data_IF_819133074524
#
_entry.id   IF_819133074524
#
_cell.length_a   1.000
_cell.length_b   1.000
_cell.length_c   1.000
_cell.angle_alpha   90.00
_cell.angle_beta   90.00
_cell.angle_gamma   90.00
#
_symmetry.space_group_name_H-M   'P 1'
#
loop_
_entity.id
_entity.type
_entity.pdbx_description
1 polymer ?
#
# COMPACT_ATOMS: atom_id res chain seq x y z
N UNK A 1 11.26 29.20 -10.41
CA UNK A 1 10.06 28.26 -9.22
C UNK A 1 8.69 28.08 -9.91
N UNK A 2 8.33 26.87 -10.01
CA UNK A 2 6.97 26.18 -9.93
C UNK A 2 6.19 26.00 -9.33
N UNK A 3 4.56 26.40 -9.15
CA UNK A 3 3.72 25.58 -8.22
C UNK A 3 3.11 24.04 -8.48
N UNK A 4 3.43 23.36 -8.11
CA UNK A 4 3.33 21.62 -8.19
C UNK A 4 2.27 21.22 -7.39
N UNK A 5 1.08 20.89 -8.21
CA UNK A 5 -0.01 19.98 -7.12
C UNK A 5 0.17 18.14 -7.28
N UNK A 6 0.06 17.72 -6.45
CA UNK A 6 0.24 16.24 -6.23
C UNK A 6 -0.85 15.88 -5.65
N UNK A 7 -1.57 14.72 -6.55
CA UNK A 7 -2.70 14.32 -6.11
C UNK A 7 -2.39 12.79 -5.09
N UNK A 8 -2.42 12.67 -4.20
CA UNK A 8 -1.92 11.09 -3.37
C UNK A 8 -1.12 11.60 -2.44
N UNK A 9 -0.81 11.16 -1.07
CA UNK A 9 -0.32 11.11 -0.23
C UNK A 9 0.33 10.02 0.52
N UNK A 10 0.77 8.86 -0.91
CA UNK A 10 0.85 7.90 -0.84
C UNK A 10 2.82 8.14 -1.07
N UNK A 11 3.54 6.86 -0.81
CA UNK A 11 4.99 6.52 -0.94
C UNK A 11 5.15 7.32 -2.21
N UNK A 12 4.39 7.09 -3.41
CA UNK A 12 5.27 8.00 -4.79
C UNK A 12 5.22 9.23 -4.49
N UNK A 13 3.56 9.77 -3.95
CA UNK A 13 3.37 11.02 -4.22
C UNK A 13 4.05 11.84 -3.09
N UNK A 14 4.69 11.36 -1.26
CA UNK A 14 5.45 11.93 -0.81
C UNK A 14 6.42 12.28 -0.86
N UNK A 15 7.43 10.99 -1.73
CA UNK A 15 9.03 10.80 -2.16
C UNK A 15 8.77 12.31 -3.41
N UNK A 16 8.00 11.98 -4.76
CA UNK A 16 7.94 13.01 -5.47
C UNK A 16 7.71 14.46 -4.86
N UNK A 17 7.16 14.78 -4.05
CA UNK A 17 6.90 16.08 -3.26
C UNK A 17 7.99 16.45 -2.57
N UNK A 18 8.76 15.37 -1.63
CA UNK A 18 10.34 16.43 -1.26
C UNK A 18 11.24 16.31 -2.76
N UNK A 19 11.39 15.68 -3.45
CA UNK A 19 12.25 15.52 -4.42
C UNK A 19 12.19 16.95 -5.20
N UNK A 20 10.90 17.84 -5.28
CA UNK A 20 10.53 18.74 -6.21
C UNK A 20 10.60 20.07 -5.26
N UNK A 21 10.35 19.53 -4.03
CA UNK A 21 10.48 20.97 -2.78
C UNK A 21 12.09 20.81 -3.07
N UNK A 22 12.89 19.89 -2.88
CA UNK A 22 14.35 20.35 -2.74
C UNK A 22 14.82 20.60 -4.16
N UNK A 23 14.09 20.82 -5.29
CA UNK A 23 14.63 21.48 -6.35
C UNK A 23 13.75 23.10 -6.48
N UNK A 24 13.79 23.45 -5.39
CA UNK A 24 13.10 24.90 -5.22
C UNK A 24 11.74 25.21 -6.32
N UNK A 25 11.14 24.51 -6.19
CA UNK A 25 9.41 24.11 -6.24
C UNK A 25 8.06 24.51 -5.07
N UNK A 26 7.17 25.55 -5.16
CA UNK A 26 6.09 25.38 -4.68
C UNK A 26 5.31 24.30 -4.66
N UNK A 27 5.18 23.13 -3.69
CA UNK A 27 4.15 21.64 -3.64
C UNK A 27 3.16 21.63 -2.84
N UNK A 28 2.26 21.11 -3.35
CA UNK A 28 1.03 21.34 -2.62
C UNK A 28 0.48 19.77 -2.78
N UNK A 29 0.24 18.83 -2.02
CA UNK A 29 -0.22 17.44 -1.96
C UNK A 29 -1.67 17.38 -1.47
N UNK A 30 -3.06 17.01 -2.17
CA UNK A 30 -3.97 16.32 -1.91
C UNK A 30 -4.14 15.13 -1.21
N UNK A 31 -4.75 14.78 -0.52
CA UNK A 31 -5.29 13.92 0.24
C UNK A 31 -6.76 13.65 0.57
N UNK A 32 -7.16 12.61 0.18
CA UNK A 32 -8.59 12.37 0.26
C UNK A 32 -8.95 11.79 1.46
N UNK A 33 -8.16 11.13 2.27
CA UNK A 33 -8.16 10.29 3.49
C UNK A 33 -7.34 11.36 4.47
N UNK A 34 -7.82 11.00 5.97
CA UNK A 34 -7.54 11.41 6.62
C UNK A 34 -6.27 10.98 7.08
N UNK A 35 -5.53 10.07 7.08
CA UNK A 35 -4.28 9.58 6.99
C UNK A 35 -3.21 9.63 5.94
N UNK A 36 -2.22 9.63 6.09
CA UNK A 36 -1.07 9.32 5.11
C UNK A 36 -0.35 8.59 5.15
N UNK A 37 0.35 8.33 3.80
CA UNK A 37 0.84 6.94 3.54
C UNK A 37 0.28 6.27 2.62
N UNK A 38 -0.86 6.49 1.92
CA UNK A 38 -1.77 5.49 1.24
C UNK A 38 -1.80 4.13 2.01
N UNK A 39 -1.29 3.26 0.98
CA UNK A 39 -1.00 1.61 1.13
C UNK A 39 0.02 1.10 2.27
N UNK A 40 0.60 2.67 2.77
CA UNK A 40 1.62 1.69 4.27
C UNK A 40 0.69 2.45 5.46
N UNK A 41 -0.81 1.82 5.14
CA UNK A 41 -1.68 2.02 6.52
C UNK A 41 -1.70 1.45 7.52
N UNK A 42 -2.03 2.06 8.71
CA UNK A 42 -1.98 1.16 10.02
C UNK A 42 -3.17 1.50 10.76
N UNK A 43 -4.23 0.22 10.68
CA UNK A 43 -5.29 0.28 11.58
C UNK A 43 -5.47 0.67 12.86
N UNK A 44 -5.93 1.27 14.05
CA UNK A 44 -5.84 1.47 15.34
C UNK A 44 -7.24 0.82 15.73
N UNK A 45 -7.03 -0.36 16.69
CA UNK A 45 -8.15 -0.72 17.17
C UNK A 45 -7.55 -0.91 18.61
N UNK A 46 -7.72 0.15 19.70
CA UNK A 46 -7.11 -0.37 20.74
C UNK A 46 -7.72 -1.62 21.52
N UNK A 47 -6.72 -2.67 22.21
CA UNK A 47 -4.96 -2.70 22.42
C UNK A 47 -4.58 -2.85 21.35
N UNK A 48 -5.09 -3.46 19.97
CA UNK A 48 -4.65 -3.54 18.65
C UNK A 48 -4.07 -2.72 17.79
N UNK A 49 -3.39 -3.22 17.09
CA UNK A 49 -2.68 -2.11 15.65
C UNK A 49 -2.86 -3.16 14.60
N UNK A 50 -2.76 -2.60 13.71
CA UNK A 50 -2.79 -3.84 12.27
C UNK A 50 -2.27 -3.32 11.33
N UNK A 51 -1.17 -3.73 10.27
CA UNK A 51 -0.35 -2.65 9.34
C UNK A 51 -0.87 -3.73 7.95
N UNK A 52 -2.27 -2.85 7.45
CA UNK A 52 -3.47 -4.14 7.03
C UNK A 52 -2.90 -3.28 5.42
N UNK A 53 -2.06 -2.79 5.17
CA UNK A 53 -1.53 -2.54 3.96
C UNK A 53 -0.47 -3.40 3.65
N UNK A 54 0.86 -2.61 2.95
CA UNK A 54 1.77 -3.36 2.95
C UNK A 54 2.26 -3.48 4.65
N UNK A 55 2.53 -5.02 4.73
CA UNK A 55 2.63 -5.37 6.18
C UNK A 55 4.33 -5.16 6.10
N UNK A 56 5.56 -5.81 5.00
CA UNK A 56 6.54 -5.96 5.29
C UNK A 56 7.34 -5.25 3.86
N UNK A 57 8.16 -4.80 3.53
CA UNK A 57 8.59 -5.19 1.76
C UNK A 57 10.32 -5.52 2.22
N UNK A 58 10.87 -6.04 0.86
CA UNK A 58 12.25 -6.25 0.66
C UNK A 58 12.44 -5.02 -0.40
N UNK A 59 14.12 -4.78 -0.64
CA UNK A 59 14.73 -3.76 -1.50
C UNK A 59 15.63 -4.34 -2.49
N UNK A 60 15.24 -4.94 -3.42
CA UNK A 60 16.21 -5.51 -4.86
C UNK A 60 17.01 -4.46 -5.31
N UNK A 61 16.72 -3.42 -5.42
CA UNK A 61 16.67 -2.41 -6.47
C UNK A 61 18.11 -1.53 -5.45
N UNK A 62 19.19 -1.03 -6.26
CA UNK A 62 19.95 -0.27 -5.66
C UNK A 62 19.84 1.24 -4.98
N UNK A 63 18.73 1.63 -5.77
CA UNK A 63 18.69 3.18 -5.27
C UNK A 63 17.80 2.96 -4.38
N UNK A 64 16.67 1.66 -4.45
CA UNK A 64 15.58 1.61 -3.53
C UNK A 64 16.46 1.19 -1.89
N UNK A 65 17.27 0.47 -2.20
CA UNK A 65 17.96 0.40 -0.85
C UNK A 65 18.57 1.16 -0.24
N UNK A 66 19.27 2.36 -1.24
CA UNK A 66 20.04 3.50 -0.68
C UNK A 66 18.84 4.30 0.03
N UNK A 67 17.46 4.42 -0.57
CA UNK A 67 16.62 4.94 0.37
C UNK A 67 16.50 4.47 1.50
N UNK A 68 15.69 2.84 1.70
CA UNK A 68 15.82 2.31 2.88
C UNK A 68 16.52 2.34 4.06
N UNK A 69 18.01 2.28 3.87
CA UNK A 69 19.48 3.08 4.35
C UNK A 69 19.30 4.04 5.18
N UNK A 70 18.95 4.76 4.77
CA UNK A 70 18.67 6.22 4.89
C UNK A 70 17.57 6.47 5.84
N UNK A 71 16.12 5.43 5.97
CA UNK A 71 15.47 5.36 6.99
C UNK A 71 15.94 4.52 8.10
N UNK A 72 16.68 3.72 8.05
CA UNK A 72 17.20 2.54 9.37
C UNK A 72 17.66 3.56 9.52
N UNK A 73 18.70 4.25 9.14
CA UNK A 73 19.92 5.20 9.66
C UNK A 73 18.98 6.09 10.93
N UNK A 74 17.67 6.92 10.01
CA UNK A 74 17.33 7.81 11.03
C UNK A 74 16.19 7.03 11.83
N UNK A 75 16.14 5.73 12.16
CA UNK A 75 15.33 4.91 12.79
C UNK A 75 13.81 5.09 12.48
N UNK A 76 13.40 4.56 11.20
CA UNK A 76 12.01 5.02 11.21
C UNK A 76 11.58 3.70 10.14
N UNK A 77 12.71 3.11 9.81
CA UNK A 77 12.19 1.32 9.35
C UNK A 77 13.65 0.38 10.48
N UNK A 78 13.02 -0.85 10.30
CA UNK A 78 13.92 -1.81 11.07
C UNK A 78 13.69 -3.06 9.92
N UNK A 79 14.94 -3.61 10.38
CA UNK A 79 15.04 -5.16 9.55
C UNK A 79 14.20 -6.06 10.07
N UNK A 80 13.70 -6.93 9.80
CA UNK A 80 12.77 -7.55 10.17
C UNK A 80 13.12 -9.09 9.86
N UNK A 81 13.69 -9.39 11.09
CA UNK A 81 14.08 -10.98 10.90
C UNK A 81 13.17 -12.36 11.05
N UNK A 82 12.44 -12.57 10.13
CA UNK A 82 11.68 -13.23 9.77
C UNK A 82 11.55 -14.90 10.12
N UNK A 83 10.62 -15.76 11.01
CA UNK A 83 11.17 -16.96 11.32
C UNK A 83 9.68 -17.21 10.34
N UNK A 84 10.17 -18.12 9.14
CA UNK A 84 8.99 -18.20 7.98
C UNK A 84 8.99 -20.27 8.28
N UNK A 85 7.72 -20.23 7.99
CA UNK A 85 7.03 -21.71 8.25
C UNK A 85 8.25 -22.26 6.74
N UNK A 86 9.10 -23.36 7.26
CA UNK A 86 9.30 -24.02 5.82
C UNK A 86 8.78 -25.46 5.62
N UNK A 87 9.74 -26.01 4.35
CA UNK A 87 8.94 -27.15 3.73
C UNK A 87 8.44 -28.11 4.38
N UNK A 88 9.45 -28.43 6.12
CA UNK A 88 9.00 -29.47 6.67
C UNK A 88 7.80 -29.08 7.61
N UNK A 89 7.66 -28.27 7.52
CA UNK A 89 6.03 -27.41 8.13
C UNK A 89 4.81 -28.05 7.96
N UNK A 90 4.02 -28.80 7.73
CA UNK A 90 3.14 -29.56 7.52
C UNK A 90 1.61 -28.14 6.92
N UNK A 91 2.23 -26.82 7.43
CA UNK A 91 1.20 -26.15 7.58
C UNK A 91 1.71 -24.98 6.26
N UNK A 92 2.91 -25.44 5.67
CA UNK A 92 3.31 -24.72 4.11
C UNK A 92 2.62 -25.69 3.22
N UNK A 93 1.81 -25.61 2.42
CA UNK A 93 1.28 -26.17 1.59
C UNK A 93 2.15 -27.53 1.21
N UNK A 94 1.41 -28.45 1.12
CA UNK A 94 0.76 -29.66 0.29
C UNK A 94 1.84 -30.07 -1.32
N UNK A 95 1.97 -28.91 -1.63
CA UNK A 95 1.84 -29.15 -2.70
C UNK A 95 3.30 -28.39 -3.29
N UNK A 96 3.97 -29.40 -4.50
CA UNK A 96 5.71 -28.28 -4.11
C UNK A 96 5.47 -28.04 -5.29
N UNK A 97 5.16 -26.75 -5.46
CA UNK A 97 5.34 -25.88 -6.72
C UNK A 97 6.23 -24.64 -5.97
N UNK A 98 7.71 -25.09 -6.90
CA UNK A 98 8.59 -24.24 -6.42
C UNK A 98 8.58 -22.85 -6.55
N UNK A 99 8.76 -22.61 -5.21
CA UNK A 99 9.85 -20.97 -5.39
C UNK A 99 10.78 -21.18 -5.77
N UNK A 100 11.54 -20.17 -6.70
CA UNK A 100 12.77 -20.29 -7.15
C UNK A 100 13.38 -19.98 -5.33
N UNK A 101 14.35 -21.39 -5.30
CA UNK A 101 15.14 -21.44 -4.35
C UNK A 101 16.54 -20.32 -4.97
N UNK A 102 15.96 -19.16 -4.39
CA UNK A 102 17.74 -18.47 -4.19
C UNK A 102 17.92 -18.86 -2.54
N UNK A 103 19.12 -19.89 -3.10
CA UNK A 103 19.99 -20.72 -2.53
C UNK A 103 20.89 -19.86 -1.51
N UNK A 104 20.33 -19.37 -0.43
CA UNK A 104 21.62 -18.61 0.58
C UNK A 104 21.06 -17.30 0.82
N UNK A 105 20.08 -16.70 0.18
CA UNK A 105 19.83 -15.24 0.95
C UNK A 105 18.57 -15.28 1.80
N UNK A 106 19.01 -15.31 3.12
CA UNK A 106 17.67 -14.29 3.92
C UNK A 106 17.40 -13.19 3.35
N UNK A 107 16.08 -13.36 2.85
CA UNK A 107 15.83 -11.80 2.25
C UNK A 107 15.33 -11.46 3.56
N UNK A 108 16.63 -10.11 3.70
CA UNK A 108 15.59 -9.20 4.78
C UNK A 108 14.35 -8.30 4.33
N UNK A 109 13.72 -8.69 5.71
CA UNK A 109 12.03 -8.00 5.50
C UNK A 109 12.39 -6.71 6.23
N UNK A 110 11.55 -5.39 5.64
CA UNK A 110 11.81 -4.19 6.39
C UNK A 110 10.25 -3.71 6.86
N UNK A 111 10.52 -3.15 7.74
CA UNK A 111 9.25 -2.59 8.49
C UNK A 111 9.17 -1.21 8.89
N UNK A 112 7.92 -0.17 9.04
CA UNK A 112 8.11 0.75 9.61
C UNK A 112 7.96 0.41 10.69
N UNK A 113 8.63 1.89 11.55
CA UNK A 113 8.57 1.50 13.30
C UNK A 113 8.36 2.82 13.74
N UNK A 114 7.31 2.65 14.90
CA UNK A 114 6.63 1.80 15.68
C UNK A 114 5.76 0.92 14.47
N UNK A 115 5.04 1.45 13.30
CA UNK A 115 4.20 1.51 12.80
C UNK A 115 4.61 1.27 11.23
N UNK A 116 3.67 0.73 9.98
CA UNK A 116 4.15 0.57 8.77
C UNK A 116 3.55 2.95 8.56
N UNK A 117 2.94 3.00 9.18
CA UNK A 117 1.87 4.38 8.21
C UNK A 117 3.42 5.36 8.69
N UNK A 118 4.55 4.97 9.88
CA UNK A 118 5.42 6.12 10.48
C UNK A 118 6.48 6.03 9.24
N UNK A 119 6.33 5.70 8.20
CA UNK A 119 7.33 5.88 6.92
C UNK A 119 6.52 7.02 6.03
N UNK A 120 5.46 7.02 5.96
CA UNK A 120 4.56 8.42 5.45
C UNK A 120 4.27 9.07 5.89
N UNK A 121 4.77 9.31 7.23
CA UNK A 121 4.63 10.42 8.33
C UNK A 121 5.86 11.30 8.46
N UNK A 122 6.76 10.16 7.97
CA UNK A 122 8.17 10.77 8.18
C UNK A 122 8.76 11.36 6.75
N UNK A 123 8.04 10.66 5.74
CA UNK A 123 8.24 11.48 4.35
C UNK A 123 7.37 12.98 3.90
N UNK A 124 6.52 13.17 4.86
CA UNK A 124 5.34 14.34 4.79
C UNK A 124 5.96 15.29 5.96
N UNK A 125 7.04 14.92 6.41
CA UNK A 125 7.44 16.54 6.86
C UNK A 125 8.06 17.38 6.03
N UNK A 126 7.68 18.76 6.72
CA UNK A 126 8.20 19.78 6.18
C UNK A 126 7.13 19.90 4.97
N UNK A 127 6.36 19.14 4.27
CA UNK A 127 5.69 19.07 3.15
C UNK A 127 4.26 20.06 3.11
N UNK A 128 3.33 20.27 2.42
CA UNK A 128 2.13 21.15 2.31
C UNK A 128 0.88 19.94 2.22
N UNK A 129 0.57 19.39 3.30
CA UNK A 129 -0.69 18.20 2.66
C UNK A 129 -1.73 18.65 3.23
N UNK A 130 -2.53 18.42 2.30
CA UNK A 130 -4.33 18.81 2.76
C UNK A 130 -4.83 17.49 2.52
N UNK A 131 -5.25 17.40 3.81
CA UNK A 131 -5.76 15.80 3.88
C UNK A 131 -7.29 16.10 4.13
N UNK A 132 -7.94 15.30 3.80
CA UNK A 132 -9.40 15.13 3.97
C UNK A 132 -10.04 15.66 2.67
N UNK A 133 -8.79 16.09 1.75
CA UNK A 133 -9.22 16.95 0.29
C UNK A 133 -9.15 16.19 -0.56
N UNK A 134 -10.62 16.01 -1.22
CA UNK A 134 -10.49 15.10 -2.64
C UNK A 134 -10.71 15.82 -3.36
N UNK A 135 -9.87 15.70 -4.65
CA UNK A 135 -9.64 16.12 -6.08
C UNK A 135 -10.85 15.35 -6.83
N UNK A 136 -11.84 16.23 -7.17
CA UNK A 136 -13.05 15.98 -8.15
C UNK A 136 -13.05 16.27 -9.52
N UNK A 137 -11.93 17.08 -10.08
CA UNK A 137 -11.91 17.75 -11.21
C UNK A 137 -10.61 18.12 -11.57
N UNK A 138 -10.36 18.44 -13.06
CA UNK A 138 -8.88 19.24 -12.90
C UNK A 138 -9.41 20.13 -14.48
N UNK A 139 -8.98 21.35 -14.39
CA UNK A 139 -9.72 22.31 -15.23
C UNK A 139 -8.31 22.40 -16.23
N UNK A 140 -7.66 22.67 -17.41
CA UNK A 140 -7.46 22.75 -18.24
C UNK A 140 -7.41 24.66 -18.78
N UNK A 141 -6.96 25.27 -17.86
CA UNK A 141 -6.95 26.85 -18.70
C UNK A 141 -6.06 26.99 -19.81
N UNK A 142 -5.23 25.82 -20.16
CA UNK A 142 -3.92 26.33 -21.17
C UNK A 142 -4.99 26.21 -22.50
N UNK A 143 -4.56 26.88 -23.38
CA UNK A 143 -3.24 28.21 -23.77
C UNK A 143 -3.28 29.71 -23.16
N UNK A 144 -4.56 29.70 -22.71
CA UNK A 144 -5.03 30.97 -22.03
C UNK A 144 -3.98 31.31 -20.55
N UNK A 145 -4.01 30.87 -19.76
CA UNK A 145 -3.21 30.60 -18.50
C UNK A 145 -1.81 30.05 -18.62
N UNK A 146 -1.57 29.23 -19.23
CA UNK A 146 -0.85 28.13 -18.82
C UNK A 146 -0.62 27.71 -17.38
N UNK A 147 -2.15 27.04 -17.16
CA UNK A 147 -1.80 26.86 -16.03
C UNK A 147 -3.11 25.71 -15.71
N UNK A 148 -3.23 24.84 -14.78
CA UNK A 148 -4.37 23.84 -14.24
C UNK A 148 -4.67 24.40 -12.99
N UNK A 149 -6.41 24.09 -12.77
CA UNK A 149 -7.20 24.52 -11.75
C UNK A 149 -7.86 23.28 -11.34
N UNK A 150 -7.40 22.90 -10.00
CA UNK A 150 -7.71 21.79 -9.34
C UNK A 150 -9.49 22.26 -8.58
N UNK A 151 -10.12 21.31 -8.67
CA UNK A 151 -11.54 21.60 -7.82
C UNK A 151 -11.50 20.43 -7.10
N UNK A 152 -12.35 20.91 -6.16
CA UNK A 152 -12.98 19.66 -5.29
C UNK A 152 -13.98 18.64 -5.26
N UNK A 153 -14.69 17.96 -4.64
CA UNK A 153 -15.81 16.60 -4.72
C UNK A 153 -16.89 17.37 -5.10
N UNK A 154 -17.10 18.95 -4.69
CA UNK A 154 -18.24 19.80 -4.32
C UNK A 154 -18.27 20.95 -5.48
N UNK A 155 -17.09 20.86 -5.83
CA UNK A 155 -16.77 22.22 -7.46
C UNK A 155 -16.07 23.02 -6.79
N UNK A 156 -15.67 23.10 -5.71
CA UNK A 156 -14.63 24.65 -5.36
C UNK A 156 -13.57 24.25 -5.78
N UNK A 157 -12.83 26.04 -5.47
CA UNK A 157 -11.56 25.11 -6.06
C UNK A 157 -10.48 25.57 -5.15
N UNK A 158 -9.04 24.54 -5.54
CA UNK A 158 -8.63 24.22 -4.63
C UNK A 158 -7.07 24.70 -4.74
N UNK A 159 -7.27 25.34 -6.16
CA UNK A 159 -6.12 26.48 -5.99
C UNK A 159 -5.66 26.19 -7.67
N UNK A 160 -4.46 27.26 -8.03
CA UNK A 160 -4.31 27.40 -9.74
C UNK A 160 -2.75 26.74 -9.82
N UNK A 161 -2.19 25.54 -10.68
CA UNK A 161 -0.70 25.10 -10.54
C UNK A 161 -0.52 25.20 -12.22
N UNK A 162 0.87 25.44 -12.32
CA UNK A 162 1.72 24.94 -13.70
C UNK A 162 1.65 23.51 -13.63
N UNK A 163 1.97 22.62 -13.07
CA UNK A 163 1.37 20.89 -12.93
C UNK A 163 0.34 20.53 -12.20
N UNK A 164 0.15 19.33 -12.73
CA UNK A 164 -0.29 18.57 -11.89
C UNK A 164 0.53 17.17 -11.97
N UNK A 165 0.51 15.87 -10.67
CA UNK A 165 1.29 14.77 -10.97
C UNK A 165 0.09 14.20 -9.84
N UNK A 166 -0.19 12.89 -10.76
CA UNK A 166 -1.33 12.12 -10.39
C UNK A 166 -0.28 11.04 -9.90
N UNK A 167 -0.79 10.84 -8.48
CA UNK A 167 0.08 9.62 -7.70
C UNK A 167 -0.95 8.58 -7.05
N UNK A 168 -1.82 8.84 -7.25
CA UNK A 168 -3.13 8.15 -7.44
C UNK A 168 -3.47 6.15 -8.25
N UNK A 169 -3.61 5.40 -7.48
CA UNK A 169 -4.02 3.89 -8.28
C UNK A 169 -4.46 4.67 -10.06
N UNK A 170 -3.64 3.73 -10.93
CA UNK A 170 -4.08 3.79 -12.16
C UNK A 170 -5.88 3.84 -12.30
N UNK A 171 -6.59 3.33 -11.63
CA UNK A 171 -7.83 3.37 -11.68
C UNK A 171 -8.56 4.62 -11.47
N UNK A 172 -8.01 5.38 -10.66
CA UNK A 172 -8.18 6.42 -10.20
C UNK A 172 -8.06 7.45 -10.65
N UNK A 173 -7.12 7.62 -11.60
CA UNK A 173 -6.24 8.60 -12.53
C UNK A 173 -7.11 8.17 -13.95
N UNK A 174 -7.79 7.23 -14.06
CA UNK A 174 -8.39 7.42 -15.63
C UNK A 174 -9.44 8.13 -15.26
N UNK A 175 -10.00 8.86 -14.64
CA UNK A 175 -10.95 9.94 -14.33
C UNK A 175 -10.67 11.02 -14.84
N UNK A 176 -9.42 11.54 -14.82
CA UNK A 176 -8.95 12.76 -14.79
C UNK A 176 -8.24 12.54 -16.46
N UNK A 177 -8.36 11.88 -17.30
CA UNK A 177 -7.65 11.60 -18.53
C UNK A 177 -8.27 12.47 -19.35
N UNK A 178 -7.48 13.64 -19.69
CA UNK A 178 -7.79 14.66 -20.86
C UNK A 178 -7.62 14.32 -21.80
N UNK A 179 -6.97 12.98 -22.52
CA UNK A 179 -6.75 12.76 -23.90
C UNK A 179 -7.18 11.24 -24.01
N UNK A 180 -7.44 11.22 -25.48
CA UNK A 180 -7.40 9.82 -25.83
C UNK A 180 -5.77 8.86 -25.54
N UNK A 181 -5.24 9.76 -26.02
CA UNK A 181 -3.76 9.34 -25.38
C UNK A 181 -3.63 8.72 -23.59
N UNK A 182 -3.78 9.86 -23.06
CA UNK A 182 -3.71 9.17 -21.67
C UNK A 182 -4.45 7.97 -21.54
N UNK A 183 -5.49 8.10 -21.84
CA UNK A 183 -6.38 6.59 -21.72
C UNK A 183 -5.82 5.76 -21.97
N UNK A 184 -5.71 5.52 -23.29
CA UNK A 184 -4.94 4.32 -24.00
C UNK A 184 -3.79 4.07 -23.14
N UNK A 185 -2.76 4.64 -22.33
CA UNK A 185 -1.46 4.54 -21.89
C UNK A 185 -2.13 3.94 -20.74
N UNK A 186 -3.21 4.87 -19.68
CA UNK A 186 -3.02 4.21 -18.49
C UNK A 186 -4.04 2.96 -18.41
N UNK A 187 -4.72 2.65 -19.17
CA UNK A 187 -5.62 1.01 -19.32
C UNK A 187 -4.81 -0.20 -19.93
N UNK A 188 -3.00 0.03 -20.50
CA UNK A 188 -1.85 -0.37 -20.11
C UNK A 188 -1.87 -1.61 -18.74
N UNK A 189 -2.58 -0.81 -17.85
CA UNK A 189 -2.36 -1.09 -16.20
C UNK A 189 -3.41 -1.44 -15.66
N UNK A 190 -3.52 -2.42 -14.42
CA UNK A 190 -4.49 -2.77 -13.70
C UNK A 190 -4.37 -3.03 -12.33
N UNK A 191 -5.23 -2.63 -11.68
CA UNK A 191 -4.45 -3.49 -10.15
C UNK A 191 -5.06 -4.20 -9.60
N UNK A 192 -5.02 -5.06 -9.13
CA UNK A 192 -6.10 -6.48 -8.54
C UNK A 192 -6.02 -5.77 -6.98
N UNK A 193 -7.37 -6.46 -6.92
CA UNK A 193 -7.46 -6.24 -5.19
C UNK A 193 -7.21 -7.22 -4.22
N UNK A 194 -7.39 -6.83 -3.15
CA UNK A 194 -6.62 -7.83 -1.60
C UNK A 194 -7.85 -7.46 -0.63
N UNK A 195 -8.12 -8.53 -0.04
CA UNK A 195 -9.02 -8.13 1.42
C UNK A 195 -8.09 -8.80 2.34
N UNK A 196 -8.40 -7.69 3.48
CA UNK A 196 -7.07 -7.87 4.62
C UNK A 196 -8.08 -8.07 5.85
N UNK A 197 -8.21 -9.54 6.44
CA UNK A 197 -8.71 -9.37 7.66
C UNK A 197 -7.81 -9.15 9.32
N UNK A 198 -8.18 -8.91 9.61
CA UNK A 198 -7.28 -8.26 11.06
C UNK A 198 -8.34 -8.98 12.42
N UNK A 199 -7.19 -9.83 12.84
CA UNK A 199 -7.88 -10.59 13.94
C UNK A 199 -6.27 -9.72 15.62
N UNK A 200 -7.48 -9.35 16.58
CA UNK A 200 -6.96 -9.51 17.81
C UNK A 200 -7.19 -10.29 18.70
N UNK A 201 -5.77 -10.62 19.50
CA UNK A 201 -6.33 -11.87 20.86
C UNK A 201 -5.73 -10.98 21.92
N UNK A 202 -6.58 -11.57 22.59
CA UNK A 202 -6.50 -11.08 24.50
C UNK A 202 -4.62 -11.71 24.98
N UNK A 203 -4.61 -12.90 24.17
CA UNK A 203 -3.71 -14.49 24.74
C UNK A 203 -3.44 -14.39 23.09
N UNK A 204 -1.60 -14.45 23.41
CA UNK A 204 -0.76 -14.82 22.24
C UNK A 204 -1.68 -16.34 21.57
N UNK A 205 -1.40 -16.80 20.23
CA UNK A 205 -1.63 -18.03 19.49
C UNK A 205 -0.52 -18.84 19.91
N UNK A 206 -0.35 -20.22 20.09
CA UNK A 206 1.08 -21.38 19.41
C UNK A 206 1.29 -21.21 18.15
N UNK A 207 2.25 -20.11 17.76
CA UNK A 207 2.28 -20.26 15.92
C UNK A 207 3.70 -20.49 16.25
N UNK A 208 4.59 -21.41 15.45
CA UNK A 208 6.20 -21.30 15.67
C UNK A 208 6.76 -20.42 14.62
N UNK A 209 5.89 -19.55 13.94
CA UNK A 209 6.18 -18.71 12.23
C UNK A 209 5.62 -17.27 12.82
N UNK A 210 6.51 -16.04 12.48
CA UNK A 210 5.77 -15.06 12.44
C UNK A 210 5.30 -14.94 11.05
N UNK A 211 5.53 -15.29 9.62
CA UNK A 211 5.39 -15.21 8.62
C UNK A 211 4.73 -16.16 7.76
N UNK A 212 3.40 -16.22 7.22
CA UNK A 212 2.88 -18.00 6.33
C UNK A 212 2.47 -17.51 4.87
N UNK A 213 3.41 -17.86 3.99
CA UNK A 213 3.06 -17.75 2.40
C UNK A 213 2.13 -19.20 2.24
N UNK A 214 0.57 -19.10 1.91
CA UNK A 214 -0.63 -19.87 1.67
C UNK A 214 -0.46 -20.22 0.17
N UNK A 215 -0.47 -21.19 -0.12
CA UNK A 215 -0.87 -21.99 -1.56
C UNK A 215 -1.90 -22.04 -1.15
N UNK A 216 -2.93 -21.21 -1.64
CA UNK A 216 -5.08 -21.45 -1.91
C UNK A 216 -5.58 -20.90 -2.70
N UNK A 217 -7.03 -21.37 -2.61
CA UNK A 217 -8.03 -20.35 -3.19
C UNK A 217 -7.84 -19.06 -2.51
N UNK A 218 -8.32 -18.88 -1.11
CA UNK A 218 -8.62 -18.07 -0.57
C UNK A 218 -7.77 -17.20 -0.22
N UNK A 219 -6.60 -17.89 0.74
CA UNK A 219 -5.81 -17.13 1.80
C UNK A 219 -4.67 -16.68 1.09
N UNK A 220 -4.07 -15.78 0.85
CA UNK A 220 -2.57 -15.53 0.22
C UNK A 220 -1.53 -16.05 1.28
N UNK A 221 -1.13 -15.03 2.51
CA UNK A 221 -0.41 -14.97 3.50
C UNK A 221 -1.08 -14.74 4.68
N UNK A 222 -0.10 -14.77 5.82
CA UNK A 222 -0.90 -15.31 7.12
C UNK A 222 0.37 -14.73 8.07
N UNK A 223 0.10 -13.25 8.69
CA UNK A 223 1.68 -12.10 9.55
C UNK A 223 1.03 -11.94 10.35
N UNK A 224 2.08 -12.61 11.62
CA UNK A 224 1.81 -12.14 13.34
C UNK A 224 2.22 -10.62 13.03
N UNK A 225 1.40 -9.74 13.16
CA UNK A 225 1.76 -8.07 13.32
C UNK A 225 2.07 -7.94 14.19
N UNK A 226 2.11 -8.48 15.63
CA UNK A 226 2.42 -7.89 16.82
C UNK A 226 4.24 -8.40 17.01
N UNK A 227 4.76 -9.55 16.38
CA UNK A 227 5.93 -10.00 16.43
C UNK A 227 6.92 -9.27 15.30
N UNK A 228 6.47 -8.41 15.03
CA UNK A 228 7.44 -6.99 14.04
C UNK A 228 7.82 -6.12 15.10
N UNK A 229 9.44 -6.12 14.79
CA UNK A 229 9.72 -4.65 15.56
C UNK A 229 9.24 -4.35 16.20
N UNK A 230 8.94 -3.29 17.19
CA UNK A 230 8.52 -2.55 17.86
C UNK A 230 7.47 -2.20 18.11
N UNK A 231 6.46 -3.05 17.94
CA UNK A 231 5.12 -3.18 17.76
C UNK A 231 4.55 -3.14 18.72
N UNK A 232 3.83 -2.36 19.50
CA UNK A 232 3.14 -2.64 20.82
C UNK A 232 1.63 -2.51 20.79
N UNK A 233 1.01 -3.02 22.25
CA UNK A 233 -0.44 -3.57 22.12
C UNK A 233 -0.77 -5.09 22.48
N UNK A 234 -1.41 -5.40 21.72
CA UNK A 234 -1.87 -6.84 22.22
C UNK A 234 -1.86 -7.59 20.70
N UNK A 235 -1.39 -9.55 20.97
CA UNK A 235 -1.57 -9.82 20.14
C UNK A 235 -2.47 -9.81 18.69
N UNK A 236 -1.95 -9.47 17.53
CA UNK A 236 -2.57 -8.98 16.60
C UNK A 236 -2.10 -10.05 14.95
N UNK A 237 -3.12 -10.76 14.14
CA UNK A 237 -2.77 -11.26 12.83
C UNK A 237 -3.77 -9.90 11.88
N UNK A 238 -2.89 -10.57 10.36
CA UNK A 238 -2.94 -10.26 9.35
C UNK A 238 -3.50 -10.80 8.62
N UNK A 239 -4.43 -11.43 7.94
CA UNK A 239 -4.38 -12.35 6.83
C UNK A 239 -5.30 -11.66 5.65
N UNK A 240 -4.53 -11.81 4.61
CA UNK A 240 -4.41 -11.26 3.78
C UNK A 240 -4.96 -11.99 2.57
N UNK A 241 -6.04 -12.31 2.00
CA UNK A 241 -7.05 -12.99 0.92
C UNK A 241 -6.11 -12.88 -0.37
N UNK A 242 -6.42 -14.11 -1.45
CA UNK A 242 -5.98 -14.02 -2.94
C UNK A 242 -6.66 -12.49 -3.13
N UNK A 243 -6.18 -12.31 -4.62
CA UNK A 243 -6.74 -11.40 -5.77
C UNK A 243 -8.09 -12.07 -6.11
N UNK A 244 -8.27 -13.19 -6.39
CA UNK A 244 -9.06 -13.99 -7.10
C UNK A 244 -10.11 -14.09 -6.20
N UNK A 245 -10.36 -14.32 -4.55
CA UNK A 245 -11.31 -14.38 -3.34
C UNK A 245 -11.82 -12.78 -3.48
N UNK A 246 -11.11 -12.43 -3.68
CA UNK A 246 -11.61 -10.43 -3.23
C UNK A 246 -12.05 -9.90 -4.53
N UNK A 247 -11.86 -10.66 -5.74
CA UNK A 247 -13.16 -10.12 -6.68
C UNK A 247 -14.13 -10.81 -6.76
N UNK A 248 -14.35 -12.07 -6.33
CA UNK A 248 -15.74 -12.61 -6.28
C UNK A 248 -16.54 -11.84 -4.91
N UNK A 249 -16.01 -11.37 -3.82
CA UNK A 249 -16.28 -11.20 -2.93
C UNK A 249 -16.56 -9.89 -2.14
N UNK A 250 -15.54 -8.95 -3.05
CA UNK A 250 -15.29 -7.54 -2.51
C UNK A 250 -16.57 -6.33 -2.40
N UNK A 251 -17.45 -6.99 -2.63
CA UNK A 251 -19.29 -6.45 -2.89
C UNK A 251 -20.52 -7.17 -1.31
N UNK A 252 -19.70 -8.37 -1.13
CA UNK A 252 -20.45 -8.93 -0.12
C UNK A 252 -20.73 -8.29 1.25
N UNK A 253 -21.64 -8.69 1.91
CA UNK A 253 -21.06 -8.20 3.42
C UNK A 253 -20.41 -8.23 3.99
N UNK A 254 -19.61 -7.51 4.99
CA UNK A 254 -18.21 -7.48 6.06
C UNK A 254 -18.60 -8.36 6.68
N UNK A 255 -19.48 -9.34 6.89
CA UNK A 255 -19.52 -10.17 8.12
C UNK A 255 -19.48 -11.20 7.51
N UNK A 256 -20.33 -11.77 6.46
CA UNK A 256 -19.87 -12.71 5.80
C UNK A 256 -18.24 -12.87 5.45
N UNK A 257 -17.60 -11.93 4.96
CA UNK A 257 -16.07 -11.91 4.64
C UNK A 257 -15.41 -12.02 5.66
N UNK A 258 -15.86 -11.44 6.55
CA UNK A 258 -15.16 -12.03 7.93
C UNK A 258 -15.10 -13.26 8.96
N UNK A 259 -16.21 -13.67 8.72
CA UNK A 259 -16.71 -15.32 8.92
C UNK A 259 -16.00 -16.21 8.07
N UNK A 260 -16.25 -15.87 6.52
CA UNK A 260 -15.34 -16.39 5.91
C UNK A 260 -13.94 -16.88 6.18
N UNK A 261 -12.94 -15.84 5.73
CA UNK A 261 -11.99 -15.92 5.80
C UNK A 261 -11.17 -16.03 7.35
N UNK A 262 -12.10 -15.91 8.38
CA UNK A 262 -11.29 -16.63 9.90
C UNK A 262 -11.69 -17.94 9.66
N UNK A 263 -12.54 -18.56 9.38
CA UNK A 263 -13.26 -20.03 8.76
C UNK A 263 -11.80 -20.86 8.06
N UNK A 264 -11.46 -20.05 6.66
CA UNK A 264 -10.40 -20.55 6.07
C UNK A 264 -9.11 -20.49 6.43
N UNK A 265 -8.77 -19.62 7.33
CA UNK A 265 -7.72 -19.14 8.40
C UNK A 265 -7.49 -20.03 9.35
N UNK A 266 -8.52 -20.34 10.35
CA UNK A 266 -8.81 -21.27 10.48
C UNK A 266 -8.15 -22.95 10.77
N UNK A 267 -8.88 -23.40 9.37
CA UNK A 267 -8.37 -24.79 8.45
C UNK A 267 -6.80 -24.66 8.55
N UNK A 268 -6.22 -23.42 7.62
CA UNK A 268 -5.11 -23.44 7.16
C UNK A 268 -3.94 -23.47 8.62
N UNK A 269 -4.26 -22.88 9.65
CA UNK A 269 -3.47 -22.87 11.00
C UNK A 269 -3.80 -24.39 11.84
N UNK A 270 -4.78 -25.31 11.63
CA UNK A 270 -4.95 -26.04 12.37
C UNK A 270 -5.45 -25.05 13.78
N UNK A 271 -6.06 -23.76 14.26
CA UNK A 271 -5.94 -23.12 15.14
C UNK A 271 -7.41 -22.65 14.83
N UNK A 272 -8.13 -22.29 16.40
CA UNK A 272 -9.65 -21.82 16.33
C UNK A 272 -9.45 -20.37 16.38
N UNK A 273 -9.87 -19.61 14.88
CA UNK A 273 -9.21 -18.14 15.03
C UNK A 273 -10.52 -17.39 15.40
N UNK A 274 -11.85 -18.05 15.65
CA UNK A 274 -13.38 -17.49 16.37
C UNK A 274 -13.35 -16.45 17.63
N UNK A 275 -11.96 -17.29 18.65
CA UNK A 275 -11.79 -16.54 19.85
C UNK A 275 -11.16 -15.18 19.74
N UNK A 276 -11.01 -14.59 18.07
CA UNK A 276 -10.51 -13.47 18.73
C UNK A 276 -11.87 -12.26 19.37
N UNK A 277 -10.82 -11.44 19.84
CA UNK A 277 -11.36 -10.11 20.85
C UNK A 277 -11.95 -9.40 19.31
N UNK A 278 -10.90 -8.59 18.72
CA UNK A 278 -11.36 -8.15 17.48
C UNK A 278 -11.35 -8.33 16.37
N UNK A 279 -12.26 -8.07 15.28
CA UNK A 279 -12.15 -8.75 13.83
C UNK A 279 -12.62 -7.66 13.46
N UNK A 280 -11.91 -7.15 12.26
CA UNK A 280 -12.49 -6.26 11.00
C UNK A 280 -11.89 -6.61 9.80
N UNK A 281 -12.43 -6.22 8.89
CA UNK A 281 -11.71 -6.34 7.27
C UNK A 281 -11.84 -5.37 6.77
N UNK A 282 -10.78 -5.04 5.66
CA UNK A 282 -10.62 -3.97 4.78
C UNK A 282 -10.34 -4.61 3.40
N UNK A 283 -11.01 -3.94 2.57
CA UNK A 283 -10.90 -4.30 0.88
C UNK A 283 -10.08 -3.21 0.39
N UNK A 284 -9.00 -3.60 -0.35
CA UNK A 284 -8.05 -2.43 -1.24
C UNK A 284 -8.44 -3.40 -2.57
N UNK A 285 -9.07 -1.92 -3.03
CA UNK A 285 -9.73 -2.26 -4.51
C UNK A 285 -8.48 -2.19 -5.67
N UNK A 286 -7.74 -1.60 -5.03
CA UNK A 286 -6.51 -1.37 -5.78
C UNK A 286 -4.95 -1.54 -5.27
N UNK A 287 -4.97 -3.09 -4.82
CA UNK A 287 -3.57 -3.15 -3.57
C UNK A 287 -2.38 -3.36 -4.83
N UNK A 288 -2.44 -4.44 -5.70
CA UNK A 288 -0.98 -4.55 -6.74
C UNK A 288 -1.45 -4.92 -7.59
N UNK A 289 -0.55 -4.28 -8.47
CA UNK A 289 0.21 -4.39 -10.13
C UNK A 289 0.31 -5.59 -10.17
N UNK A 290 -0.35 -6.54 -11.60
CA UNK A 290 0.39 -7.35 -12.16
C UNK A 290 1.63 -6.63 -12.40
N UNK A 291 2.56 -7.53 -12.25
CA UNK A 291 4.27 -7.55 -13.04
C UNK A 291 3.61 -7.47 -14.68
N UNK A 292 3.38 -6.14 -15.06
CA UNK A 292 3.62 -5.84 -16.22
C UNK A 292 5.41 -5.53 -16.88
N UNK A 293 5.92 -6.36 -17.61
CA UNK A 293 7.12 -6.51 -18.08
C UNK A 293 7.08 -4.94 -18.77
N UNK A 294 7.63 -4.26 -17.79
CA UNK A 294 7.85 -2.80 -18.56
C UNK A 294 8.97 -3.23 -19.88
N UNK A 295 8.74 -2.79 -20.92
CA UNK A 295 9.89 -2.63 -21.99
C UNK A 295 10.54 -1.61 -21.53
N UNK A 296 12.04 -1.58 -22.11
CA UNK A 296 12.62 0.10 -21.55
C UNK A 296 12.15 1.17 -22.68
N UNK A 297 11.32 1.25 -22.76
CA UNK A 297 10.65 2.83 -23.87
C UNK A 297 9.82 2.99 -22.91
N UNK A 298 9.18 2.23 -21.38
CA UNK A 298 7.97 2.90 -20.61
C UNK A 298 8.23 3.76 -19.56
N UNK A 299 9.58 3.59 -19.86
CA UNK A 299 10.12 5.07 -18.84
C UNK A 299 10.38 6.98 -19.01
N UNK A 300 9.21 6.70 -20.28
CA UNK A 300 8.82 8.36 -20.99
C UNK A 300 7.23 8.01 -20.18
N UNK A 301 6.87 7.87 -19.84
CA UNK A 301 5.38 7.57 -18.88
C UNK A 301 5.71 9.22 -18.41
N UNK A 302 6.61 9.13 -17.37
CA UNK A 302 6.81 10.87 -16.43
C UNK A 302 6.21 11.92 -17.17
N UNK A 303 6.71 12.00 -18.54
CA UNK A 303 6.94 13.31 -19.35
C UNK A 303 5.71 13.50 -20.27
N UNK A 304 5.04 12.09 -20.83
CA UNK A 304 3.70 12.76 -21.41
C UNK A 304 2.49 13.96 -20.84
N UNK A 305 2.78 14.83 -19.95
CA UNK A 305 2.09 15.52 -19.04
C UNK A 305 2.48 16.52 -19.51
N UNK A 306 3.72 17.03 -20.31
CA UNK A 306 4.18 18.33 -20.30
C UNK A 306 4.27 18.57 -22.17
N UNK A 307 3.62 19.47 -22.37
CA UNK A 307 3.30 20.09 -23.79
C UNK A 307 2.99 19.17 -25.00
N UNK A 308 1.94 19.50 -25.83
CA UNK A 308 2.00 20.02 -27.07
C UNK A 308 0.71 20.96 -27.54
#
# INVERSE_FOLDING_TARGET
MKRIAIIGAGLAGLTCGKALQQAGHDVVIFEKSRGIGGRLATRRAEPFYFDHGVAAFTASDDDFQGFVNQLLAEGVVAVWAVDQATPDNPLVSTKPHSMPRVSGCYSEYYVGIPAMNAIGKHLARGLTVRRNTRVGAIIDHHPIFNSWELLNDKGETLGQFDWIISAMPVEQAKSFAQTSLHTKVLNKYALMPCSVLMLGFDTPLALDYEYAKIEGEDIDKIIVNSAKPHREGGYSLVIYSTPAWTNRHIEEDKTACINHLTRAASQVLGIDLSTAAHKDIHHWRYATGEAVNLQSGDHQLGYLLDSD
#
